data_IF_933971262778
#
_entry.id   IF_933971262778
#
_cell.length_a   1.000
_cell.length_b   1.000
_cell.length_c   1.000
_cell.angle_alpha   90.00
_cell.angle_beta   90.00
_cell.angle_gamma   90.00
#
_symmetry.space_group_name_H-M   'P 1'
#
loop_
_entity.id
_entity.type
_entity.pdbx_description
1 polymer ?
#
# COMPACT_ATOMS: atom_id res chain seq x y z
N UNK A 1 -13.98 12.66 -15.23
CA UNK A 1 -14.27 12.55 -13.19
C UNK A 1 -13.34 12.03 -12.58
N UNK A 2 -12.28 10.95 -13.09
CA UNK A 2 -11.38 10.26 -12.06
C UNK A 2 -10.45 11.37 -11.63
N UNK A 3 -9.42 11.93 -12.27
CA UNK A 3 -8.58 13.24 -11.13
C UNK A 3 -9.45 14.18 -10.13
N UNK A 4 -10.00 14.47 -10.30
CA UNK A 4 -10.85 15.09 -9.01
C UNK A 4 -11.05 14.59 -7.60
N UNK A 5 -11.92 13.43 -8.16
CA UNK A 5 -11.56 12.39 -7.04
C UNK A 5 -10.63 11.55 -6.50
N UNK A 6 -9.24 10.86 -7.78
CA UNK A 6 -7.96 10.83 -7.21
C UNK A 6 -7.38 12.26 -5.97
N UNK A 7 -7.92 12.88 -6.40
CA UNK A 7 -6.73 14.15 -5.68
C UNK A 7 -7.66 14.36 -3.88
N UNK A 8 -8.92 14.06 -3.57
CA UNK A 8 -9.61 13.69 -2.63
C UNK A 8 -9.02 12.83 -2.00
N UNK A 9 -9.29 11.72 -3.16
CA UNK A 9 -8.66 10.25 -1.99
C UNK A 9 -6.96 10.61 -1.40
N UNK A 10 -6.53 10.80 -2.18
CA UNK A 10 -5.25 11.27 -1.56
C UNK A 10 -5.04 12.42 -0.05
N UNK A 11 -5.98 13.75 -0.56
CA UNK A 11 -5.93 14.41 0.61
C UNK A 11 -6.31 13.15 2.01
N UNK A 12 -7.42 12.16 2.02
CA UNK A 12 -7.63 11.33 3.10
C UNK A 12 -6.40 10.74 3.83
N UNK A 13 -5.33 10.51 2.98
CA UNK A 13 -3.78 9.45 3.51
C UNK A 13 -2.82 10.79 3.67
N UNK A 14 -2.93 12.38 3.77
CA UNK A 14 -2.04 13.39 3.58
C UNK A 14 -1.14 12.97 2.79
N UNK A 15 -1.15 12.73 1.02
CA UNK A 15 -0.68 12.46 0.01
C UNK A 15 -0.56 13.66 -0.48
N UNK A 16 0.54 14.18 -1.25
CA UNK A 16 1.08 15.12 -2.21
C UNK A 16 0.43 14.69 -3.58
N UNK A 17 -0.06 15.87 -4.62
CA UNK A 17 -0.46 15.28 -6.02
C UNK A 17 0.63 14.37 -7.12
N UNK A 18 2.37 15.33 -6.53
CA UNK A 18 3.19 14.96 -7.20
C UNK A 18 3.94 13.54 -6.82
N UNK A 19 3.23 13.00 -5.47
CA UNK A 19 4.17 11.48 -5.31
C UNK A 19 3.36 10.55 -6.17
N UNK A 20 4.28 9.44 -5.93
CA UNK A 20 3.91 8.20 -6.46
C UNK A 20 3.64 7.16 -5.66
N UNK A 21 2.08 7.05 -5.91
CA UNK A 21 1.87 6.09 -4.38
C UNK A 21 1.50 4.62 -4.46
N UNK A 22 2.88 3.70 -3.98
CA UNK A 22 2.53 2.13 -4.12
C UNK A 22 1.45 1.87 -3.07
N UNK A 23 0.58 1.13 -3.31
CA UNK A 23 -0.42 0.40 -2.31
C UNK A 23 -0.22 -1.12 -2.01
N UNK A 24 -0.16 -1.52 -0.49
CA UNK A 24 -0.16 -3.01 -0.42
C UNK A 24 -1.63 -2.74 0.16
N UNK A 25 -2.72 -3.88 -0.12
CA UNK A 25 -4.14 -4.10 0.47
C UNK A 25 -4.24 -5.61 1.15
N UNK A 26 -4.72 -5.84 2.15
CA UNK A 26 -4.93 -6.85 2.75
C UNK A 26 -4.33 -7.05 4.60
N UNK A 27 -5.26 -8.16 5.18
CA UNK A 27 -4.74 -8.42 6.35
C UNK A 27 -3.10 -9.51 6.53
N UNK A 28 -2.71 -9.27 7.43
CA UNK A 28 -1.53 -9.19 7.34
C UNK A 28 -1.40 -9.88 9.17
N UNK A 29 -1.87 -11.28 9.45
CA UNK A 29 -1.92 -12.53 10.02
C UNK A 29 -0.19 -13.50 10.12
N UNK A 30 0.25 -13.44 11.21
CA UNK A 30 1.31 -14.54 11.77
C UNK A 30 0.95 -15.93 11.18
N UNK A 31 1.92 -16.45 10.38
CA UNK A 31 2.96 -16.34 10.60
C UNK A 31 3.77 -15.48 8.98
N UNK A 32 3.11 -15.32 7.89
CA UNK A 32 3.23 -15.26 7.05
C UNK A 32 3.06 -13.86 5.97
N UNK A 33 1.59 -13.38 6.40
CA UNK A 33 0.86 -12.43 6.32
C UNK A 33 0.59 -12.72 4.78
N UNK A 34 0.40 -11.31 3.71
CA UNK A 34 0.11 -11.56 2.50
C UNK A 34 1.26 -10.95 1.66
N UNK A 35 2.23 -10.78 2.37
CA UNK A 35 3.65 -10.67 1.73
C UNK A 35 4.15 -8.88 1.91
N UNK A 36 3.49 -8.61 3.18
CA UNK A 36 4.00 -6.90 3.50
C UNK A 36 5.03 -6.14 3.71
N UNK A 37 6.20 -7.27 4.55
CA UNK A 37 7.50 -7.54 4.50
C UNK A 37 8.13 -7.72 3.33
N UNK A 38 7.74 -8.12 2.32
CA UNK A 38 8.47 -7.93 0.81
C UNK A 38 7.97 -6.51 0.11
N UNK A 39 7.23 -5.98 -0.04
CA UNK A 39 6.95 -4.93 -0.51
C UNK A 39 7.32 -3.79 0.46
N UNK A 40 7.90 -3.64 1.57
CA UNK A 40 8.70 -3.15 2.37
C UNK A 40 10.31 -3.03 1.66
N UNK A 41 10.60 -4.43 1.51
CA UNK A 41 12.27 -4.49 0.78
C UNK A 41 11.74 -4.22 -0.12
N UNK A 42 11.24 -4.21 -1.43
CA UNK A 42 10.87 -3.62 -2.32
C UNK A 42 10.83 -1.88 -2.11
N UNK A 43 10.03 -1.67 -1.10
CA UNK A 43 9.72 0.17 -0.95
C UNK A 43 11.15 0.62 -0.44
N UNK A 44 12.05 -0.23 0.14
CA UNK A 44 13.88 0.17 0.43
C UNK A 44 14.44 0.56 -0.76
N UNK A 45 14.08 -0.28 -1.86
CA UNK A 45 14.49 -0.40 -3.44
C UNK A 45 14.44 1.41 -3.98
N UNK A 46 13.19 1.13 -4.31
CA UNK A 46 12.28 1.97 -5.37
C UNK A 46 12.52 2.97 -4.88
N UNK A 47 12.74 3.61 -3.38
CA UNK A 47 12.79 4.81 -2.90
C UNK A 47 14.13 5.61 -3.10
N UNK A 48 15.05 4.72 -3.65
CA UNK A 48 16.75 4.84 -4.04
C UNK A 48 16.76 5.83 -5.70
N UNK A 49 15.38 5.00 -6.48
CA UNK A 49 15.52 5.48 -7.97
C UNK A 49 14.32 6.51 -8.08
N UNK A 50 13.13 6.64 -7.13
CA UNK A 50 11.72 7.53 -7.04
C UNK A 50 11.54 8.07 -5.70
N UNK A 51 12.34 9.07 -5.31
CA UNK A 51 12.54 9.53 -4.68
C UNK A 51 11.22 10.46 -3.58
N UNK A 52 9.87 10.75 -4.90
CA UNK A 52 8.67 11.03 -4.73
C UNK A 52 7.90 9.92 -4.01
N UNK A 53 8.26 8.37 -4.17
CA UNK A 53 7.75 7.18 -4.08
C UNK A 53 6.96 7.10 -2.35
N UNK A 54 5.58 6.72 -2.25
CA UNK A 54 5.27 6.99 -0.65
C UNK A 54 4.45 5.25 -1.36
N UNK A 55 4.31 4.43 0.25
CA UNK A 55 4.12 3.76 0.08
C UNK A 55 3.06 3.23 1.11
N UNK A 56 1.55 2.69 0.79
CA UNK A 56 0.54 2.32 1.66
C UNK A 56 0.55 1.09 1.70
N UNK A 57 -0.14 0.50 3.53
CA UNK A 57 0.07 -1.10 3.58
C UNK A 57 -1.21 -0.36 4.33
N UNK A 58 -2.42 -0.69 3.54
CA UNK A 58 -3.93 -1.06 4.29
C UNK A 58 -4.38 -2.65 4.78
N UNK A 59 -5.11 -2.66 6.33
CA UNK A 59 -5.35 -3.96 6.50
C UNK A 59 -4.89 -3.97 7.92
N UNK A 60 -5.98 -4.84 8.46
CA UNK A 60 -5.18 -5.15 10.03
C UNK A 60 -4.39 -6.72 10.16
N UNK A 61 -3.99 -6.64 11.24
CA UNK A 61 -3.48 -8.34 11.64
C UNK A 61 -2.38 -8.13 12.48
N UNK A 62 -1.68 -9.37 13.36
CA UNK A 62 -0.83 -9.72 14.36
C UNK A 62 0.56 -9.04 14.14
N UNK A 63 0.86 -9.17 12.81
CA UNK A 63 2.15 -8.25 12.22
C UNK A 63 2.15 -6.93 11.93
N UNK A 64 1.14 -6.11 12.85
CA UNK A 64 1.67 -4.54 12.80
C UNK A 64 2.75 -3.86 13.28
N UNK A 65 3.11 -4.63 14.64
CA UNK A 65 4.57 -4.16 15.38
C UNK A 65 5.42 -4.50 14.71
N UNK A 66 5.47 -6.14 14.10
CA UNK A 66 6.43 -6.24 13.59
C UNK A 66 6.64 -5.08 12.18
N UNK A 67 5.41 -5.05 11.47
CA UNK A 67 5.82 -4.15 10.00
C UNK A 67 6.16 -2.68 10.69
N UNK A 68 5.99 -2.08 11.37
CA UNK A 68 6.26 -1.12 11.92
C UNK A 68 7.85 -0.70 12.41
N UNK A 69 8.32 -1.97 13.24
CA UNK A 69 9.75 -2.22 13.37
C UNK A 69 10.45 -2.34 11.93
N UNK A 70 9.84 -3.25 11.06
CA UNK A 70 10.80 -2.79 9.32
C UNK A 70 10.50 -1.87 9.01
N UNK A 71 9.41 -1.02 8.96
CA UNK A 71 9.59 0.41 8.36
C UNK A 71 10.56 1.07 9.23
N UNK A 72 11.26 1.33 10.18
CA UNK A 72 12.16 2.03 10.62
C UNK A 72 13.63 1.70 10.45
N UNK A 73 13.52 0.11 10.94
CA UNK A 73 15.10 -0.32 10.54
C UNK A 73 15.41 -0.34 9.00
N UNK A 74 14.49 -0.46 8.09
CA UNK A 74 14.31 0.14 6.61
C UNK A 74 14.91 1.73 6.12
N UNK A 75 14.60 2.48 6.86
CA UNK A 75 14.58 4.04 7.09
C UNK A 75 13.72 4.79 6.10
N UNK A 76 12.09 3.93 6.38
CA UNK A 76 11.40 3.96 5.59
C UNK A 76 10.04 5.15 6.14
N UNK A 77 10.57 5.70 7.39
CA UNK A 77 9.48 6.61 8.40
C UNK A 77 8.42 7.96 7.59
N UNK A 78 9.27 7.58 6.77
CA UNK A 78 9.17 9.04 6.00
C UNK A 78 8.02 8.95 4.91
N UNK A 79 7.87 7.57 4.07
CA UNK A 79 7.61 6.86 3.12
C UNK A 79 6.46 5.73 3.15
N UNK A 80 7.11 5.47 4.36
CA UNK A 80 6.14 3.84 3.98
C UNK A 80 4.42 3.91 5.53
N UNK A 81 3.72 4.00 5.11
CA UNK A 81 2.82 4.01 6.30
C UNK A 81 1.81 3.01 6.27
N UNK A 82 1.52 2.13 7.87
CA UNK A 82 0.03 1.18 8.31
C UNK A 82 -0.96 2.29 8.08
N UNK A 83 -1.99 2.37 7.40
CA UNK A 83 -3.20 2.96 7.51
C UNK A 83 -4.15 2.31 8.11
N UNK A 84 -4.19 0.73 8.15
CA UNK A 84 -5.19 0.19 8.71
C UNK A 84 -5.93 -0.32 8.06
N UNK A 85 -7.39 -0.98 8.46
CA UNK A 85 -8.18 -1.70 7.95
C UNK A 85 -9.30 0.25 7.44
N UNK A 86 -9.58 0.01 6.27
CA UNK A 86 -10.12 1.52 5.63
C UNK A 86 -11.50 1.05 5.35
N UNK A 87 -12.24 1.79 5.57
CA UNK A 87 -14.63 1.73 5.39
C UNK A 87 -14.44 1.91 4.22
N UNK A 88 -13.66 2.84 3.26
CA UNK A 88 -14.08 2.96 1.78
C UNK A 88 -12.64 2.30 0.68
N UNK A 89 -12.81 1.41 0.59
CA UNK A 89 -11.80 0.78 0.11
C UNK A 89 -11.83 1.34 -1.76
N UNK A 90 -12.49 2.06 -2.30
CA UNK A 90 -13.07 2.46 -3.20
C UNK A 90 -11.83 4.05 -3.18
N UNK A 91 -12.12 4.35 -2.43
CA UNK A 91 -10.90 6.10 -2.24
C UNK A 91 -9.46 5.13 -2.32
N UNK A 92 -9.62 3.86 -1.01
CA UNK A 92 -8.30 3.52 -1.11
C UNK A 92 -7.65 3.46 -2.68
N UNK A 93 -8.30 2.40 -3.14
CA UNK A 93 -7.32 2.13 -4.50
C UNK A 93 -7.39 3.30 -4.85
N UNK A 94 -8.43 4.68 -5.07
CA UNK A 94 -7.96 5.65 -5.91
C UNK A 94 -6.93 6.14 -5.39
N UNK A 95 -6.65 6.49 -4.33
CA UNK A 95 -4.88 7.03 -3.95
C UNK A 95 -3.94 6.26 -4.40
N UNK A 96 -3.98 5.54 -4.85
CA UNK A 96 -2.76 4.71 -5.07
C UNK A 96 -2.70 5.21 -6.66
N UNK A 97 -1.62 5.03 -7.03
CA UNK A 97 -0.93 4.96 -9.02
C UNK A 97 -0.58 3.33 -9.21
N UNK A 98 -0.22 2.21 -8.00
CA UNK A 98 0.07 1.28 -8.65
C UNK A 98 -0.36 0.42 -7.11
N UNK A 99 -1.13 -0.75 -7.62
CA UNK A 99 -1.43 -1.68 -6.50
C UNK A 99 -0.01 -2.75 -6.24
N UNK A 100 0.24 -2.94 -5.53
CA UNK A 100 1.78 -4.05 -5.50
C UNK A 100 0.98 -4.96 -4.26
N UNK A 101 0.73 -6.57 -5.39
CA UNK A 101 0.37 -8.21 -4.57
C UNK A 101 1.13 -8.62 -4.41
N UNK A 102 2.47 -8.67 -3.70
CA UNK A 102 3.21 -9.43 -3.84
C UNK A 102 3.09 -10.90 -2.97
N UNK A 103 2.03 -11.60 -3.00
CA UNK A 103 1.68 -13.05 -2.01
C UNK A 103 2.53 -13.73 -2.35
N UNK A 104 2.75 -14.44 -0.79
CA UNK A 104 4.01 -15.24 -0.81
C UNK A 104 3.60 -17.13 -0.14
N UNK A 105 2.27 -16.92 -0.19
CA UNK A 105 1.17 -18.62 -0.30
C UNK A 105 0.41 -18.51 -1.58
N UNK A 106 -0.47 -19.60 -1.33
CA UNK A 106 -1.11 -20.27 -2.49
C UNK A 106 -2.05 -18.70 -1.66
N UNK A 107 -2.89 -18.38 -2.98
CA UNK A 107 -4.23 -16.99 -3.44
C UNK A 107 -5.08 -17.97 -4.18
N UNK A 108 -6.34 -18.26 -3.99
CA UNK A 108 -7.23 -18.63 -4.76
C UNK A 108 -7.71 -17.73 -5.45
N UNK A 109 -8.09 -16.49 -5.19
CA UNK A 109 -8.62 -15.17 -6.11
C UNK A 109 -8.22 -14.03 -5.47
N UNK A 110 -7.38 -13.30 -6.19
CA UNK A 110 -7.07 -12.12 -5.49
C UNK A 110 -8.04 -10.62 -5.71
N UNK A 111 -9.57 -10.62 -5.10
CA UNK A 111 -10.37 -9.89 -5.40
C UNK A 111 -9.76 -8.31 -5.51
N UNK A 112 -8.43 -7.88 -4.58
CA UNK A 112 -8.10 -6.69 -4.62
C UNK A 112 -7.20 -6.10 -5.90
N UNK A 113 -6.55 -7.00 -6.93
CA UNK A 113 -6.28 -6.64 -7.75
C UNK A 113 -7.11 -6.16 -8.58
N UNK A 114 -8.57 -6.79 -8.77
CA UNK A 114 -9.53 -6.47 -9.84
C UNK A 114 -10.21 -5.23 -9.10
N UNK A 115 -10.61 -5.19 -7.92
CA UNK A 115 -10.63 -3.58 -7.27
C UNK A 115 -9.96 -2.95 -7.68
N UNK A 116 -8.79 -2.76 -7.83
CA UNK A 116 -7.34 -1.98 -8.43
C UNK A 116 -7.82 -1.89 -10.25
N UNK A 117 -7.84 -2.56 -10.59
CA UNK A 117 -8.19 -2.49 -11.99
C UNK A 117 -9.25 -1.84 -12.44
N UNK A 118 -10.25 -2.48 -11.66
CA UNK A 118 -11.66 -1.84 -11.72
C UNK A 118 -11.66 0.02 -11.75
N UNK A 119 -10.68 0.07 -10.88
CA UNK A 119 -10.46 1.97 -10.69
C UNK A 119 -9.37 2.65 -11.06
N UNK A 120 -8.88 1.37 -12.33
CA UNK A 120 -7.96 1.73 -13.74
C UNK A 120 -6.49 2.19 -12.89
N UNK A 121 -5.95 1.49 -12.15
CA UNK A 121 -4.79 1.42 -11.21
C UNK A 121 -3.95 0.09 -12.02
N UNK A 122 -3.23 0.06 -12.14
CA UNK A 122 -2.48 -0.89 -12.69
C UNK A 122 -1.82 -2.05 -11.13
#
# INVERSE_FOLDING_TARGET
>A
MGAAYTLQARQRFSLHPNELVFGMIGGFDLPVGKGQRIFLKAAQIVMRHLPHARFLIAGSGTMENLLRDDIRHLGLEDRARLVGQQPDPVSLHHALDCLVHPQVATEAFPSVVLEAHACGRP
#
